data_IF_081346851348
#
_entry.id   IF_081346851348
#
_cell.length_a   1.000
_cell.length_b   1.000
_cell.length_c   1.000
_cell.angle_alpha   90.00
_cell.angle_beta   90.00
_cell.angle_gamma   90.00
#
_symmetry.space_group_name_H-M   'P 1'
#
loop_
_entity.id
_entity.type
_entity.pdbx_description
1 polymer ?
#
# COMPACT_ATOMS: atom_id res chain seq x y z
N UNK A 1 -4.63 5.32 9.50
CA UNK A 1 -3.91 4.33 10.56
C UNK A 1 -2.67 5.45 9.93
N UNK A 2 -1.34 5.31 10.75
CA UNK A 2 0.09 5.92 10.01
C UNK A 2 0.59 5.21 8.82
N UNK A 3 1.46 6.10 8.32
CA UNK A 3 2.40 5.82 7.36
C UNK A 3 3.52 6.76 7.15
N UNK A 4 4.55 6.00 7.57
CA UNK A 4 5.73 6.71 8.25
C UNK A 4 7.05 6.22 6.79
N UNK A 5 7.62 6.90 6.27
CA UNK A 5 8.85 6.54 6.30
C UNK A 5 10.14 7.33 6.08
N UNK A 6 11.46 7.07 5.89
CA UNK A 6 12.58 7.55 5.63
C UNK A 6 13.62 7.60 4.57
N UNK A 7 14.31 8.08 3.31
CA UNK A 7 15.04 8.28 2.97
C UNK A 7 16.16 8.67 3.57
N UNK A 8 17.88 7.53 3.39
CA UNK A 8 18.92 7.91 4.01
C UNK A 8 19.51 8.11 2.69
N UNK A 9 20.58 8.88 2.61
CA UNK A 9 21.89 8.79 2.06
C UNK A 9 22.92 7.54 2.29
N UNK A 10 23.97 7.32 1.20
CA UNK A 10 25.09 6.60 1.59
C UNK A 10 25.59 6.60 3.53
N UNK A 11 25.46 7.71 3.57
CA UNK A 11 26.27 7.75 4.94
C UNK A 11 25.23 7.13 6.17
N UNK A 12 24.19 7.02 5.66
CA UNK A 12 22.81 6.82 6.78
C UNK A 12 22.44 7.92 7.15
N UNK A 13 22.40 8.92 6.47
CA UNK A 13 22.16 10.33 7.35
C UNK A 13 20.58 10.63 6.91
N UNK A 14 19.55 11.17 7.37
CA UNK A 14 18.40 10.82 7.11
C UNK A 14 18.21 12.38 6.04
N UNK A 15 18.12 12.25 5.24
CA UNK A 15 17.60 13.31 3.71
C UNK A 15 16.49 13.91 4.16
N UNK A 16 15.30 13.17 3.96
CA UNK A 16 14.17 12.88 3.89
C UNK A 16 13.30 12.31 4.44
N UNK A 17 12.17 12.75 5.44
CA UNK A 17 10.98 11.85 6.22
C UNK A 17 9.76 12.28 6.01
N UNK A 18 8.54 11.18 5.66
CA UNK A 18 7.31 12.11 5.63
C UNK A 18 6.54 10.85 6.65
N UNK A 19 5.45 12.19 7.23
CA UNK A 19 4.60 10.99 8.56
C UNK A 19 3.12 11.61 7.80
N UNK A 20 2.38 10.78 7.30
CA UNK A 20 1.21 10.77 6.94
C UNK A 20 -0.05 10.25 7.11
N UNK A 21 -1.20 10.37 7.24
CA UNK A 21 -2.59 9.09 7.13
C UNK A 21 -2.85 8.42 6.37
N UNK A 22 -3.30 7.19 5.73
CA UNK A 22 -4.30 6.59 4.92
C UNK A 22 -5.14 6.48 5.66
N UNK A 23 -6.68 6.94 4.79
CA UNK A 23 -7.58 6.75 5.32
C UNK A 23 -8.81 5.43 4.25
N UNK A 24 -9.56 4.72 4.68
CA UNK A 24 -10.54 3.79 4.70
C UNK A 24 -9.92 2.49 4.78
N UNK A 25 -10.30 1.28 5.09
CA UNK A 25 -10.53 -0.02 4.84
C UNK A 25 -8.71 -0.03 6.34
N UNK A 26 -8.84 0.48 7.15
CA UNK A 26 -7.92 0.29 8.36
C UNK A 26 -7.06 -1.00 8.29
N UNK A 27 -5.80 -1.22 7.76
CA UNK A 27 -5.16 -2.37 8.08
C UNK A 27 -3.66 -2.02 7.81
N UNK A 28 -2.82 -2.48 8.60
CA UNK A 28 -1.00 -2.17 8.73
C UNK A 28 -0.55 -2.57 7.31
N UNK A 29 -1.17 -3.42 6.67
CA UNK A 29 -0.54 -3.71 5.54
C UNK A 29 -1.15 -2.67 4.48
N UNK A 30 -2.28 -2.13 4.17
CA UNK A 30 -2.48 -0.77 3.98
C UNK A 30 -1.91 0.28 4.53
N UNK A 31 -1.50 0.48 5.54
CA UNK A 31 -0.70 1.39 5.69
C UNK A 31 0.81 1.84 5.21
N UNK A 32 1.32 0.48 5.16
CA UNK A 32 2.68 0.29 4.77
C UNK A 32 2.94 0.32 3.17
N UNK A 33 1.60 -0.03 2.29
CA UNK A 33 1.32 0.30 1.20
C UNK A 33 1.87 2.06 0.75
N UNK A 34 0.42 2.57 1.73
CA UNK A 34 0.31 4.08 1.48
C UNK A 34 1.82 4.69 1.66
N UNK A 35 2.63 4.00 2.74
CA UNK A 35 4.12 4.76 2.84
C UNK A 35 5.35 4.39 1.66
N UNK A 36 4.92 2.93 1.49
CA UNK A 36 5.25 2.98 -0.02
C UNK A 36 5.12 3.71 -1.36
N UNK A 37 3.61 3.99 -1.33
CA UNK A 37 3.14 4.53 -2.30
C UNK A 37 3.99 6.33 -2.39
N UNK A 38 3.77 6.73 -1.00
CA UNK A 38 4.38 8.06 -1.42
C UNK A 38 5.53 8.49 -0.99
N UNK A 39 6.95 7.40 -0.61
CA UNK A 39 7.97 7.20 -1.22
C UNK A 39 8.13 6.92 -2.50
N UNK A 40 7.29 6.58 -3.26
CA UNK A 40 7.27 6.41 -4.85
C UNK A 40 7.32 7.69 -5.17
N UNK A 41 6.56 8.21 -5.00
CA UNK A 41 5.83 9.57 -5.08
C UNK A 41 7.15 10.78 -5.71
N UNK A 42 7.85 10.78 -4.51
CA UNK A 42 8.80 11.43 -4.47
C UNK A 42 10.18 10.96 -5.24
N UNK A 43 10.50 9.91 -5.51
CA UNK A 43 11.67 9.30 -6.85
C UNK A 43 11.35 10.10 -8.01
N UNK A 44 12.47 10.23 -8.52
CA UNK A 44 12.46 10.53 -9.84
C UNK A 44 12.87 9.70 -10.92
N UNK A 45 12.33 9.99 -12.38
CA UNK A 45 12.38 9.31 -13.06
C UNK A 45 13.81 8.46 -13.54
N UNK A 46 13.00 6.95 -13.71
CA UNK A 46 14.51 6.63 -14.42
C UNK A 46 15.70 5.92 -12.81
N UNK A 47 15.14 6.92 -11.86
CA UNK A 47 16.12 6.47 -10.14
C UNK A 47 15.75 4.63 -9.90
N UNK A 48 17.15 4.65 -9.18
CA UNK A 48 17.32 3.03 -8.81
C UNK A 48 16.56 3.09 -7.20
N UNK A 49 16.00 2.73 -6.54
CA UNK A 49 16.08 2.56 -4.97
C UNK A 49 15.48 1.32 -4.56
N UNK A 50 15.87 0.77 -3.36
CA UNK A 50 15.72 -0.04 -2.32
C UNK A 50 15.14 0.29 -1.58
N UNK A 51 13.92 -0.24 -1.23
CA UNK A 51 12.57 0.16 -0.02
C UNK A 51 12.74 -1.71 0.78
N UNK A 52 13.17 -1.05 2.16
CA UNK A 52 13.24 -1.88 3.12
C UNK A 52 11.77 -1.92 3.59
N UNK A 53 11.21 -2.77 4.29
CA UNK A 53 9.71 -3.26 4.67
C UNK A 53 9.90 -4.26 5.46
N UNK A 54 9.03 -4.30 6.75
CA UNK A 54 8.77 -5.45 7.73
C UNK A 54 7.89 -6.29 7.70
N UNK A 55 6.89 -6.05 6.50
CA UNK A 55 5.84 -6.83 6.55
C UNK A 55 6.19 -7.80 4.65
N UNK A 56 6.25 -8.52 5.00
CA UNK A 56 6.36 -9.46 3.92
C UNK A 56 5.10 -9.37 2.93
N UNK A 57 3.99 -9.99 3.66
CA UNK A 57 2.69 -9.89 3.05
C UNK A 57 2.85 -8.49 1.74
N UNK A 58 3.27 -7.67 2.48
CA UNK A 58 2.74 -6.17 1.22
C UNK A 58 4.29 -6.67 0.24
N UNK A 59 5.61 -7.32 0.15
CA UNK A 59 6.33 -7.56 -0.74
C UNK A 59 5.45 -8.94 -1.88
N UNK A 60 4.81 -9.64 -0.61
CA UNK A 60 4.00 -10.92 -1.42
C UNK A 60 2.95 -10.32 -2.16
N UNK A 61 2.28 -9.84 -1.94
CA UNK A 61 0.93 -9.40 -2.21
C UNK A 61 1.17 -7.86 -3.70
N UNK A 62 2.39 -7.52 -4.07
CA UNK A 62 2.80 -6.32 -4.66
C UNK A 62 3.10 -7.35 -5.58
N UNK A 63 4.11 -8.53 -5.57
CA UNK A 63 4.67 -9.87 -6.74
C UNK A 63 3.23 -10.38 -6.74
N UNK A 64 2.26 -10.65 -6.40
CA UNK A 64 1.38 -11.29 -6.96
C UNK A 64 0.83 -10.77 -7.90
N UNK A 65 0.18 -9.50 -7.47
CA UNK A 65 -0.35 -8.70 -8.32
C UNK A 65 0.15 -8.15 -9.73
N UNK A 66 1.41 -8.26 -9.53
CA UNK A 66 2.58 -7.48 -10.90
C UNK A 66 2.22 -8.65 -11.62
N UNK A 67 2.82 -9.92 -11.02
CA UNK A 67 2.52 -11.08 -12.10
C UNK A 67 1.41 -11.32 -13.13
N UNK A 68 0.23 -11.25 -11.96
CA UNK A 68 -0.99 -11.24 -12.51
C UNK A 68 -1.85 -9.88 -13.26
N UNK A 69 -1.52 -9.13 -13.67
CA UNK A 69 -1.41 -7.96 -14.49
C UNK A 69 -0.90 -8.20 -15.57
N UNK A 70 0.48 -8.88 -15.76
CA UNK A 70 1.22 -9.51 -16.79
C UNK A 70 0.11 -10.12 -17.73
N UNK A 71 -0.04 -11.64 -16.63
CA UNK A 71 -1.09 -12.83 -17.25
C UNK A 71 -2.05 -12.47 -17.54
N UNK A 72 -2.53 -12.27 -18.81
CA UNK A 72 -4.09 -12.32 -19.33
C UNK A 72 -5.24 -12.30 -18.93
N UNK A 73 -4.98 -14.14 -17.91
CA UNK A 73 -6.25 -14.96 -17.94
C UNK A 73 -6.48 -14.00 -16.53
N UNK A 74 -8.21 -14.30 -16.16
CA UNK A 74 -9.25 -14.02 -14.99
C UNK A 74 -8.64 -12.85 -14.10
N UNK A 75 -8.12 -11.72 -14.16
CA UNK A 75 -7.81 -10.52 -13.91
C UNK A 75 -9.21 -10.12 -12.50
N UNK A 76 -10.40 -10.00 -13.12
CA UNK A 76 -11.71 -10.12 -12.70
C UNK A 76 -11.56 -10.28 -11.59
N UNK A 77 -11.40 -11.93 -11.32
CA UNK A 77 -11.78 -12.61 -10.33
C UNK A 77 -10.57 -12.57 -9.29
N UNK A 78 -9.23 -12.11 -9.56
CA UNK A 78 -8.14 -12.11 -8.94
C UNK A 78 -9.02 -11.33 -7.88
N UNK A 79 -9.29 -9.60 -8.90
CA UNK A 79 -9.37 -8.04 -8.04
C UNK A 79 -10.73 -8.46 -7.25
N UNK A 80 -11.74 -9.47 -7.21
CA UNK A 80 -12.55 -9.83 -6.16
C UNK A 80 -11.78 -10.60 -5.30
N UNK A 81 -10.98 -10.87 -5.35
CA UNK A 81 -10.04 -11.90 -4.20
C UNK A 81 -9.10 -10.85 -3.33
N UNK A 82 -8.77 -9.83 -3.98
CA UNK A 82 -7.53 -9.09 -3.76
C UNK A 82 -7.74 -8.03 -2.55
N UNK A 83 -7.01 -8.09 -1.43
CA UNK A 83 -7.40 -6.70 -0.61
C UNK A 83 -5.85 -5.26 -0.93
N UNK A 84 -6.53 -4.46 -1.11
CA UNK A 84 -5.27 -2.96 -1.43
C UNK A 84 -5.09 -3.04 -2.45
N UNK A 85 -5.72 -3.86 -3.47
CA UNK A 85 -5.60 -3.89 -5.36
C UNK A 85 -5.76 -2.37 -5.97
N UNK A 86 -6.31 -1.64 -5.05
CA UNK A 86 -6.20 -0.28 -5.84
C UNK A 86 -5.17 0.60 -5.79
N UNK A 87 -4.42 0.31 -4.30
CA UNK A 87 -3.00 1.17 -3.75
C UNK A 87 -1.98 0.17 -4.86
N UNK A 88 -2.04 -0.87 -4.58
CA UNK A 88 -1.06 -1.90 -4.90
C UNK A 88 -0.96 -1.46 -6.95
N UNK A 89 -1.70 -1.49 -7.16
CA UNK A 89 -2.03 -1.08 -9.13
C UNK A 89 -1.65 0.71 -8.91
N UNK A 90 -1.68 0.93 -7.93
CA UNK A 90 -1.21 2.53 -8.24
C UNK A 90 0.24 2.30 -8.44
N UNK A 91 0.74 1.83 -7.27
CA UNK A 91 2.33 1.47 -7.22
C UNK A 91 3.12 0.90 -8.22
N UNK A 92 2.34 -0.19 -9.02
CA UNK A 92 2.97 -0.78 -9.87
C UNK A 92 3.02 0.33 -10.97
N UNK A 93 1.66 0.66 -11.51
CA UNK A 93 1.57 2.23 -12.93
C UNK A 93 2.79 3.21 -12.77
N UNK A 94 3.19 3.88 -11.10
CA UNK A 94 3.94 4.75 -11.14
C UNK A 94 5.47 4.41 -11.20
N UNK A 95 5.96 2.98 -11.02
CA UNK A 95 7.17 2.06 -11.29
C UNK A 95 7.17 2.15 -12.35
N UNK A 96 6.18 1.79 -13.47
CA UNK A 96 6.64 1.39 -14.86
C UNK A 96 6.27 2.85 -15.41
N UNK A 97 5.36 3.85 -15.28
CA UNK A 97 5.26 4.72 -15.27
C UNK A 97 6.79 6.03 -15.70
N UNK A 98 7.47 5.61 -14.24
CA UNK A 98 8.56 6.46 -13.98
C UNK A 98 10.26 6.04 -14.50
N UNK A 99 9.56 4.76 -14.92
CA UNK A 99 10.59 3.79 -15.02
C UNK A 99 11.68 3.35 -14.04
N UNK A 100 11.25 3.07 -12.90
CA UNK A 100 11.98 2.90 -11.59
C UNK A 100 12.52 1.84 -11.67
N UNK A 101 13.44 1.44 -11.01
CA UNK A 101 14.33 -0.08 -10.51
C UNK A 101 13.97 0.63 -9.09
N UNK A 102 13.13 -0.70 -8.65
CA UNK A 102 12.50 -0.41 -7.29
C UNK A 102 13.04 -1.96 -6.84
N UNK A 103 13.68 -1.96 -5.22
CA UNK A 103 13.99 -3.55 -5.26
C UNK A 103 13.41 -3.55 -3.69
N UNK A 104 12.14 -4.26 -3.66
CA UNK A 104 11.58 -4.47 -2.06
C UNK A 104 12.39 -5.36 -1.47
N UNK A 105 12.78 -5.10 0.01
CA UNK A 105 13.67 -6.50 0.76
C UNK A 105 13.24 -6.34 2.20
N UNK A 106 13.05 -7.68 2.62
CA UNK A 106 12.30 -7.94 3.80
C UNK A 106 13.52 -7.69 4.76
N UNK A 107 13.28 -6.78 5.63
CA UNK A 107 14.27 -6.52 6.77
C UNK A 107 12.96 -6.93 8.40
N UNK A 108 13.98 -7.40 9.50
CA UNK A 108 12.98 -8.32 10.48
C UNK A 108 12.98 -6.38 11.30
N UNK A 109 12.12 -6.56 11.83
CA UNK A 109 11.68 -5.93 12.93
C UNK A 109 12.81 -5.32 14.06
N UNK A 110 13.08 -3.96 14.29
CA UNK A 110 14.07 -3.89 15.74
C UNK A 110 14.77 -4.89 15.42
N UNK A 111 15.55 -4.57 14.75
CA UNK A 111 17.00 -5.04 14.25
C UNK A 111 17.87 -3.89 13.89
N UNK A 112 17.90 -3.09 14.54
CA UNK A 112 19.38 -1.91 14.53
C UNK A 112 19.00 -1.52 12.91
N UNK A 113 18.34 -1.50 12.76
CA UNK A 113 18.17 -0.85 10.61
C UNK A 113 17.89 0.55 10.89
N UNK A 114 19.24 1.10 11.04
CA UNK A 114 18.93 2.65 11.40
C UNK A 114 17.49 3.40 10.67
N UNK A 115 17.27 3.47 9.52
CA UNK A 115 15.92 3.51 8.87
C UNK A 115 14.60 3.46 9.29
N UNK A 116 14.66 1.69 9.03
CA UNK A 116 13.27 0.84 10.10
C UNK A 116 13.16 1.89 11.58
N UNK A 117 13.76 1.71 12.41
CA UNK A 117 13.83 2.71 13.67
C UNK A 117 13.70 3.73 13.90
N UNK A 118 14.19 4.31 12.94
CA UNK A 118 13.80 5.95 12.89
C UNK A 118 12.37 6.02 12.27
N UNK A 119 11.64 5.40 11.67
CA UNK A 119 10.35 4.91 10.60
C UNK A 119 9.84 4.96 11.78
N UNK A 120 9.62 3.53 12.72
CA UNK A 120 8.87 3.00 13.58
C UNK A 120 9.05 4.06 14.75
N UNK A 121 9.86 5.00 15.24
CA UNK A 121 10.20 6.10 16.23
C UNK A 121 9.40 7.46 15.81
N UNK A 122 8.94 7.63 14.38
CA UNK A 122 8.02 8.78 14.10
C UNK A 122 6.43 8.39 14.52
N UNK A 123 6.72 7.25 13.77
CA UNK A 123 5.21 6.29 14.33
C UNK A 123 4.60 6.89 15.64
N UNK A 124 5.13 6.68 17.13
CA UNK A 124 5.05 6.58 18.18
C UNK A 124 5.34 8.06 18.61
N UNK A 125 5.82 9.02 18.20
CA UNK A 125 5.79 10.14 18.61
C UNK A 125 4.88 11.82 17.74
N UNK A 126 3.91 11.04 16.51
CA UNK A 126 3.25 11.59 15.73
C UNK A 126 1.69 11.75 15.97
N UNK A 127 1.03 12.20 16.77
CA UNK A 127 0.02 11.61 17.44
C UNK A 127 -1.46 12.64 16.65
N UNK A 128 -1.01 13.48 16.01
CA UNK A 128 -1.70 14.54 15.05
C UNK A 128 -1.48 14.67 13.89
N UNK A 129 -1.50 13.71 13.44
CA UNK A 129 -1.17 13.80 11.46
C UNK A 129 -1.50 15.13 10.93
N UNK A 130 -1.34 15.94 9.79
CA UNK A 130 -2.03 17.08 9.22
C UNK A 130 -2.49 16.36 7.89
N UNK A 131 -1.64 15.40 7.40
CA UNK A 131 -1.48 15.09 5.87
C UNK A 131 -1.89 13.79 5.65
N UNK A 132 -3.16 13.27 5.04
CA UNK A 132 -4.06 12.03 4.33
C UNK A 132 -3.79 12.14 3.17
N UNK A 133 -3.44 11.03 2.75
CA UNK A 133 -2.96 10.26 1.70
C UNK A 133 -4.60 9.36 1.01
N UNK A 134 -5.09 10.05 0.53
CA UNK A 134 -6.65 9.63 -0.14
C UNK A 134 -5.84 8.83 -1.55
N UNK A 135 -6.42 7.56 -1.77
CA UNK A 135 -6.03 6.84 -3.13
C UNK A 135 -7.27 7.29 -4.37
N UNK A 136 -6.89 8.02 -5.62
CA UNK A 136 -8.15 8.45 -6.20
C UNK A 136 -8.24 7.47 -7.00
N UNK A 137 -9.64 7.33 -7.23
CA UNK A 137 -10.79 6.09 -7.75
C UNK A 137 -10.40 6.14 -9.44
N UNK A 138 -9.17 5.61 -9.81
CA UNK A 138 -9.01 5.26 -11.12
C UNK A 138 -10.16 4.28 -11.19
N UNK A 139 -10.66 4.21 -12.44
CA UNK A 139 -11.82 3.02 -13.25
C UNK A 139 -10.44 2.31 -13.70
N UNK A 140 -10.20 1.02 -13.69
CA UNK A 140 -8.99 0.35 -13.63
C UNK A 140 -9.86 -0.82 -14.63
N UNK A 141 -8.43 -0.86 -15.85
CA UNK A 141 -9.22 -0.92 -17.40
C UNK A 141 -10.34 -1.99 -17.64
N UNK A 142 -9.35 -3.33 -16.62
CA UNK A 142 -10.53 -4.89 -16.42
C UNK A 142 -11.24 -4.64 -15.71
N UNK A 143 -11.84 -3.77 -14.91
CA UNK A 143 -13.23 -3.52 -14.24
C UNK A 143 -14.52 -2.78 -15.16
N UNK A 144 -15.50 -3.53 -15.49
CA UNK A 144 -16.54 -2.68 -15.92
C UNK A 144 -17.25 -2.03 -14.75
N UNK A 145 -17.01 -2.47 -13.40
CA UNK A 145 -17.60 -1.47 -12.33
C UNK A 145 -17.04 -1.75 -11.42
N UNK A 146 -16.90 -0.52 -10.84
CA UNK A 146 -16.08 -0.18 -9.13
C UNK A 146 -17.76 -0.83 -8.33
N UNK A 147 -17.42 -1.12 -6.94
CA UNK A 147 -18.17 -2.02 -6.11
C UNK A 147 -17.96 -0.84 -5.29
N UNK A 148 -18.77 0.26 -4.52
CA UNK A 148 -19.08 0.75 -3.15
C UNK A 148 -19.61 0.66 -2.03
N UNK A 149 -19.37 0.72 -0.46
CA UNK A 149 -20.10 0.95 0.69
C UNK A 149 -20.00 1.70 1.20
N UNK A 150 -21.26 3.07 1.12
CA UNK A 150 -21.26 4.03 1.98
C UNK A 150 -20.42 4.83 1.80
N UNK A 151 -20.33 4.76 0.13
CA UNK A 151 -19.40 5.84 -0.75
C UNK A 151 -18.02 5.57 -0.76
N UNK A 152 -17.46 5.08 -0.41
CA UNK A 152 -16.49 3.99 0.02
C UNK A 152 -16.22 3.40 -1.17
N UNK A 153 -15.05 3.10 -1.97
CA UNK A 153 -14.93 1.91 -2.98
C UNK A 153 -14.56 0.95 -2.23
N UNK A 154 -14.90 -0.16 -1.98
CA UNK A 154 -14.82 -1.61 -1.77
C UNK A 154 -13.35 -2.29 -2.19
N UNK A 155 -11.95 -1.66 -1.62
CA UNK A 155 -11.00 -2.47 -1.45
C UNK A 155 -10.41 -3.52 -1.09
N UNK A 156 -11.17 -4.26 -1.06
CA UNK A 156 -11.14 -5.68 -0.15
C UNK A 156 -11.51 -7.23 -0.97
N UNK A 157 -11.26 -8.30 -0.47
CA UNK A 157 -12.13 -9.27 -0.72
C UNK A 157 -13.95 -9.20 -0.87
N UNK A 158 -13.71 -9.28 -1.83
CA UNK A 158 -15.43 -8.67 -2.26
C UNK A 158 -16.23 -9.71 -2.15
N UNK A 159 -16.42 -11.12 -1.76
CA UNK A 159 -17.20 -12.14 -1.69
C UNK A 159 -17.03 -12.22 0.24
N UNK A 160 -15.87 -12.19 0.45
CA UNK A 160 -15.52 -11.93 2.03
C UNK A 160 -16.30 -10.98 2.77
N UNK A 161 -15.93 -10.35 2.19
CA UNK A 161 -17.06 -8.52 2.02
C UNK A 161 -18.44 -8.52 2.44
N UNK A 162 -18.73 -9.02 1.59
CA UNK A 162 -20.26 -9.69 1.70
C UNK A 162 -20.97 -10.67 2.17
N UNK A 163 -19.98 -11.55 2.32
CA UNK A 163 -20.52 -13.09 3.51
C UNK A 163 -20.57 -11.99 4.88
N UNK A 164 -19.53 -11.27 5.57
CA UNK A 164 -19.65 -10.39 6.51
C UNK A 164 -20.60 -9.69 6.90
N UNK A 165 -21.27 -8.95 5.45
CA UNK A 165 -22.20 -8.49 6.10
C UNK A 165 -23.47 -9.02 6.14
N UNK A 166 -23.87 -9.81 5.34
CA UNK A 166 -25.05 -11.14 5.46
C UNK A 166 -25.19 -11.32 6.91
N UNK A 167 -23.51 -11.79 7.19
CA UNK A 167 -23.80 -12.33 8.72
C UNK A 167 -23.88 -11.61 10.00
N UNK A 168 -23.63 -10.41 10.00
CA UNK A 168 -23.85 -9.35 10.52
C UNK A 168 -25.24 -8.99 10.84
N UNK A 169 -25.70 -8.79 9.46
CA UNK A 169 -27.76 -8.41 9.53
C UNK A 169 -28.52 -9.39 10.14
N UNK A 170 -28.11 -10.81 10.28
CA UNK A 170 -28.51 -12.28 11.12
C UNK A 170 -28.65 -12.38 12.64
N UNK A 171 -27.71 -11.47 13.08
CA UNK A 171 -27.10 -11.47 14.66
C UNK A 171 -27.57 -9.99 15.48
N UNK A 172 -28.56 -8.75 14.47
CA UNK A 172 -28.70 -7.68 14.66
C UNK A 172 -30.31 -7.91 15.30
N UNK A 173 -30.88 -8.83 15.31
CA UNK A 173 -32.36 -9.47 15.45
C UNK A 173 -32.95 -9.80 16.52
#
# INVERSE_FOLDING_TARGET
MGTEWVILNEEEKVMLKCSSSITDWPSSTRAELGAILSAILVLQTGQKANIFTDLQAVIDSIKYIRTSLVSEKNKTRMWCKCNNYSIISSIIKLIDNKLLEIMLIKVKGHLGIKGNEEADRMVKNDTEKSTYIKIKDVQQKDLTYNIYWDGIRIDRHIKKFMDNLCETTLDAV
#
